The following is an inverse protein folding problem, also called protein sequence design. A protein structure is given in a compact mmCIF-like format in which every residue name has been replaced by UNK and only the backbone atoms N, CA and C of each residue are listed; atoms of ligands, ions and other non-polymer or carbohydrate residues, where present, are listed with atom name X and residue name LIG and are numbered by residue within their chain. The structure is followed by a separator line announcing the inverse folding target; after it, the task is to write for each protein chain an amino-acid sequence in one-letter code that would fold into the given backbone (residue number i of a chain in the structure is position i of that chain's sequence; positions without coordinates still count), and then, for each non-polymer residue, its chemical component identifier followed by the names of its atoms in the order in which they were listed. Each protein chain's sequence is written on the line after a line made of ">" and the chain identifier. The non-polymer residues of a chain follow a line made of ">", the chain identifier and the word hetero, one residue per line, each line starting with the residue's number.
data_IF_275746171405
#
_entry.id   IF_275746171405
#
_cell.length_a   1.000
_cell.length_b   1.000
_cell.length_c   1.000
_cell.angle_alpha   90.00
_cell.angle_beta   90.00
_cell.angle_gamma   90.00
#
_symmetry.space_group_name_H-M   'P 1'
#
loop_
_entity.id
_entity.type
_entity.pdbx_description
1 polymer ?
#
# COMPACT_ATOMS: atom_id res chain seq x y z
N UNK A 1 -21.77 16.70 0.03
CA UNK A 1 -21.26 15.40 -1.02
C UNK A 1 -21.13 14.01 0.03
N UNK A 2 -22.52 13.35 -0.44
CA UNK A 2 -22.99 12.11 0.75
C UNK A 2 -21.34 11.15 0.97
N UNK A 3 -21.11 11.20 2.21
CA UNK A 3 -19.87 9.80 2.12
C UNK A 3 -20.27 8.68 2.13
N UNK A 4 -19.28 7.85 1.32
CA UNK A 4 -19.70 6.28 0.76
C UNK A 4 -20.14 5.54 2.37
N UNK A 5 -20.69 5.08 2.29
CA UNK A 5 -21.23 3.68 3.49
C UNK A 5 -20.41 2.72 2.91
N UNK A 6 -19.25 2.46 3.96
CA UNK A 6 -18.45 1.30 3.96
C UNK A 6 -18.64 0.20 4.24
N UNK A 7 -19.68 1.02 5.68
CA UNK A 7 -20.72 -1.12 6.15
C UNK A 7 -20.77 -1.96 5.28
N UNK A 8 -20.89 -3.22 5.71
CA UNK A 8 -21.52 -4.14 4.91
C UNK A 8 -20.75 -4.55 3.60
N UNK A 9 -19.67 -4.13 3.07
CA UNK A 9 -18.63 -3.55 1.93
C UNK A 9 -17.66 -4.63 2.22
N UNK A 10 -16.97 -5.05 1.17
CA UNK A 10 -15.52 -5.84 1.21
C UNK A 10 -14.46 -5.48 0.79
N UNK A 11 -13.19 -5.27 1.45
CA UNK A 11 -11.91 -4.60 1.11
C UNK A 11 -11.28 -6.16 0.54
N UNK A 12 -10.04 -5.96 -0.34
CA UNK A 12 -8.96 -6.31 0.20
C UNK A 12 -7.59 -6.05 0.08
N UNK A 13 -7.33 -6.28 1.34
CA UNK A 13 -5.56 -5.99 1.55
C UNK A 13 -4.73 -6.70 1.30
N UNK A 14 -3.54 -6.41 0.29
CA UNK A 14 -2.47 -7.61 0.08
C UNK A 14 -1.18 -7.34 1.21
N UNK A 15 -0.54 -7.71 1.49
CA UNK A 15 0.47 -7.93 2.97
C UNK A 15 -0.31 -6.92 4.26
N UNK A 16 -1.39 -7.98 4.16
CA UNK A 16 -2.14 -7.71 5.56
C UNK A 16 -1.78 -8.17 6.48
N UNK A 17 -0.66 -8.90 6.54
CA UNK A 17 -0.20 -10.04 8.19
C UNK A 17 0.49 -8.96 9.24
N UNK A 18 0.48 -8.06 8.58
CA UNK A 18 2.01 -6.99 9.72
C UNK A 18 2.03 -5.42 8.75
N UNK A 19 2.36 -4.63 9.90
CA UNK A 19 2.53 -3.36 9.52
C UNK A 19 1.78 -2.17 9.19
N UNK A 20 1.86 -1.71 7.94
CA UNK A 20 0.85 -0.81 7.21
C UNK A 20 -0.74 -2.00 7.22
N UNK A 21 -0.18 -2.38 6.35
CA UNK A 21 -1.12 -3.43 5.98
C UNK A 21 -2.39 -4.35 6.87
N UNK A 22 -1.52 -4.89 8.04
CA UNK A 22 -2.80 -4.77 9.25
C UNK A 22 -3.20 -3.87 10.03
N UNK A 23 -2.65 -2.19 10.12
CA UNK A 23 -3.61 -0.95 10.20
C UNK A 23 -4.43 -0.68 9.92
N UNK A 24 -3.79 -0.88 8.31
CA UNK A 24 -5.15 -1.02 7.45
C UNK A 24 -6.04 -1.80 7.41
N UNK A 25 -6.30 -3.03 7.46
CA UNK A 25 -6.81 -3.91 7.44
C UNK A 25 -7.94 -3.70 9.19
N UNK A 26 -7.09 -3.15 10.05
CA UNK A 26 -7.78 -3.44 11.05
C UNK A 26 -8.98 -1.97 11.31
N UNK A 27 -8.20 -0.45 10.58
CA UNK A 27 -9.41 0.57 10.53
C UNK A 27 -10.37 0.11 9.43
N UNK A 28 -9.88 -0.78 8.58
CA UNK A 28 -11.23 -0.99 7.41
C UNK A 28 -12.08 -2.15 8.60
N UNK A 29 -12.00 -2.75 9.17
CA UNK A 29 -13.09 -3.38 9.86
C UNK A 29 -13.51 -2.34 10.83
N UNK A 30 -13.13 -1.62 11.41
CA UNK A 30 -13.66 -0.36 12.22
C UNK A 30 -14.45 0.35 11.61
N UNK A 31 -14.16 1.24 10.34
CA UNK A 31 -15.33 1.42 9.50
C UNK A 31 -16.72 0.82 8.43
N UNK A 32 -16.42 -0.76 9.49
CA UNK A 32 -17.75 -1.91 9.21
C UNK A 32 -17.54 -2.64 7.76
N UNK A 33 -16.35 -2.24 7.28
CA UNK A 33 -16.05 -3.45 6.20
C UNK A 33 -15.83 -4.92 6.35
N UNK A 34 -15.96 -5.79 5.39
CA UNK A 34 -15.53 -7.12 5.57
C UNK A 34 -13.89 -6.84 4.53
N UNK A 35 -13.20 -7.41 5.62
CA UNK A 35 -11.59 -7.43 5.15
C UNK A 35 -11.04 -8.97 4.45
N UNK A 36 -10.51 -8.94 3.41
CA UNK A 36 -9.87 -9.97 2.85
C UNK A 36 -8.59 -9.87 2.78
N UNK A 37 -7.66 -10.17 3.86
CA UNK A 37 -6.39 -10.03 4.27
C UNK A 37 -5.51 -10.73 3.26
N UNK A 38 -4.57 -10.48 2.29
CA UNK A 38 -3.52 -11.47 1.32
C UNK A 38 -2.36 -11.42 2.31
N UNK A 39 -1.79 -12.73 2.61
CA UNK A 39 -0.08 -12.64 2.33
C UNK A 39 0.10 -14.10 2.19
N UNK A 40 1.49 -14.06 2.45
CA UNK A 40 2.12 -15.16 2.26
C UNK A 40 2.32 -16.27 3.16
N UNK A 41 2.40 -15.18 4.72
CA UNK A 41 2.06 -15.99 5.92
C UNK A 41 1.25 -16.45 6.87
N UNK A 42 0.59 -17.89 6.88
CA UNK A 42 -0.91 -17.64 7.30
C UNK A 42 -0.66 -17.85 8.88
N UNK A 43 0.25 -18.21 9.48
CA UNK A 43 -0.10 -18.04 10.73
C UNK A 43 -0.15 -16.55 10.83
N UNK A 44 0.81 -15.64 10.28
CA UNK A 44 0.65 -14.13 11.01
C UNK A 44 -0.66 -13.58 10.47
N UNK A 45 -1.68 -13.91 9.27
CA UNK A 45 -2.83 -13.47 8.74
C UNK A 45 -4.14 -14.20 9.97
N UNK A 46 -3.27 -15.36 10.49
CA UNK A 46 -4.24 -16.01 11.67
C UNK A 46 -4.60 -15.33 13.05
N UNK A 47 -3.21 -14.91 13.59
CA UNK A 47 -3.07 -13.58 13.87
C UNK A 47 -3.88 -12.63 14.37
N UNK A 48 -3.70 -11.77 12.68
CA UNK A 48 -4.59 -10.65 12.59
C UNK A 48 -6.69 -11.23 12.85
N UNK A 49 -6.54 -12.29 12.31
CA UNK A 49 -8.26 -12.64 12.67
C UNK A 49 -8.51 -12.95 13.88
N UNK A 50 -7.68 -13.36 14.32
CA UNK A 50 -7.81 -13.61 16.28
C UNK A 50 -7.96 -12.37 16.74
N UNK A 51 -7.10 -11.19 16.29
CA UNK A 51 -7.64 -9.96 16.73
C UNK A 51 -9.05 -8.96 16.20
N UNK A 52 -9.01 -9.52 14.72
CA UNK A 52 -10.36 -8.33 13.97
C UNK A 52 -11.43 -9.41 14.01
N UNK A 53 -11.65 -10.63 14.50
CA UNK A 53 -12.81 -11.34 14.84
C UNK A 53 -13.30 -11.74 13.37
N UNK A 54 -14.59 -11.96 12.80
CA UNK A 54 -15.34 -12.61 11.89
C UNK A 54 -15.30 -11.33 10.55
N UNK A 55 -14.79 -10.48 10.87
CA UNK A 55 -15.10 -9.09 9.87
C UNK A 55 -13.50 -9.71 8.69
N UNK A 56 -12.63 -10.55 9.40
CA UNK A 56 -10.95 -10.73 8.74
C UNK A 56 -11.63 -11.92 8.15
N UNK A 57 -10.78 -12.16 6.52
CA UNK A 57 -10.65 -13.32 6.04
C UNK A 57 -9.25 -13.75 5.75
N UNK A 58 -8.10 -14.58 6.38
CA UNK A 58 -7.14 -14.36 5.76
C UNK A 58 -7.28 -15.78 4.56
N UNK A 59 -6.38 -15.13 3.58
CA UNK A 59 -5.98 -15.64 2.23
C UNK A 59 -4.48 -15.83 2.65
N UNK A 60 -3.96 -16.99 2.41
CA UNK A 60 -2.77 -17.40 2.03
C UNK A 60 -2.24 -17.54 0.69
N UNK A 61 -1.99 -16.48 0.10
CA UNK A 61 -1.44 -16.41 -1.13
C UNK A 61 -0.29 -15.71 -1.61
N UNK A 62 0.47 -15.48 -2.43
CA UNK A 62 1.33 -14.72 -2.98
C UNK A 62 1.01 -14.17 -4.10
N UNK A 63 1.31 -12.41 -3.56
CA UNK A 63 0.20 -11.41 -4.02
C UNK A 63 0.56 -10.83 -5.41
N UNK A 64 2.01 -11.77 -5.93
CA UNK A 64 2.51 -10.93 -7.00
C UNK A 64 2.42 -12.22 -8.11
N UNK A 65 1.92 -13.70 -7.92
CA UNK A 65 1.19 -14.54 -8.50
C UNK A 65 0.02 -13.69 -9.73
N UNK A 66 0.00 -13.83 -10.83
CA UNK A 66 -0.70 -13.09 -11.51
C UNK A 66 -2.04 -13.86 -11.69
N UNK A 67 -2.53 -15.15 -10.91
CA UNK A 67 -3.71 -15.89 -10.69
C UNK A 67 -4.13 -14.97 -10.12
N UNK A 68 -3.77 -14.89 -8.75
CA UNK A 68 -4.37 -14.30 -7.48
C UNK A 68 -5.61 -12.99 -7.51
N UNK A 69 -5.18 -12.35 -7.85
CA UNK A 69 -5.67 -10.94 -8.52
C UNK A 69 -7.08 -11.37 -8.81
N UNK A 70 -7.47 -11.76 -10.31
CA UNK A 70 -7.98 -12.22 -10.65
C UNK A 70 -9.47 -13.22 -10.24
N UNK A 71 -8.65 -14.11 -9.74
CA UNK A 71 -9.50 -15.33 -8.67
C UNK A 71 -10.22 -14.57 -7.73
N UNK A 72 -9.33 -13.52 -6.57
CA UNK A 72 -10.09 -12.95 -5.46
C UNK A 72 -10.98 -11.90 -5.87
N UNK A 73 -10.81 -11.16 -6.92
CA UNK A 73 -11.86 -9.80 -7.21
C UNK A 73 -12.85 -10.95 -7.87
N UNK A 74 -13.02 -11.67 -8.72
CA UNK A 74 -14.45 -12.39 -8.80
C UNK A 74 -14.83 -13.02 -7.72
N UNK A 75 -14.13 -13.41 -6.93
CA UNK A 75 -14.80 -14.40 -5.41
C UNK A 75 -15.48 -13.76 -4.63
N UNK A 76 -14.76 -12.22 -4.42
CA UNK A 76 -15.12 -11.44 -3.38
C UNK A 76 -16.19 -10.19 -3.42
N UNK A 77 -15.63 -9.83 -5.05
CA UNK A 77 -16.47 -8.53 -5.72
C UNK A 77 -16.22 -7.12 -4.42
N UNK A 78 -14.68 -6.67 -4.66
CA UNK A 78 -14.62 -5.82 -3.95
C UNK A 78 -14.86 -4.61 -4.07
N UNK A 79 -15.31 -3.44 -2.86
CA UNK A 79 -15.46 -2.48 -3.45
C UNK A 79 -14.04 -1.68 -3.18
N UNK A 80 -13.10 -2.19 -2.40
CA UNK A 80 -11.99 -1.27 -2.64
C UNK A 80 -10.60 -2.60 -2.26
N UNK A 81 -10.11 -2.06 -3.19
CA UNK A 81 -8.48 -3.21 -3.02
C UNK A 81 -7.33 -2.20 -2.69
N UNK A 82 -6.42 -2.85 -1.67
CA UNK A 82 -5.65 -1.82 -0.91
C UNK A 82 -4.55 -2.72 -1.36
N UNK A 83 -3.61 -2.39 -2.38
CA UNK A 83 -1.98 -3.22 -2.71
C UNK A 83 -1.17 -2.83 -2.00
N UNK A 84 -0.48 -3.13 -1.19
CA UNK A 84 0.14 -2.97 0.40
C UNK A 84 1.30 -3.71 -0.13
N UNK A 85 0.93 -4.76 -0.37
CA UNK A 85 2.30 -6.30 -0.21
C UNK A 85 3.51 -5.37 -1.45
N UNK A 86 4.62 -5.91 -0.78
CA UNK A 86 6.20 -5.17 -1.31
C UNK A 86 7.62 -6.05 -0.49
N UNK A 87 8.21 -6.19 -1.28
CA UNK A 87 9.67 -6.44 -1.15
C UNK A 87 10.23 -5.42 0.07
N UNK A 88 11.12 -6.32 1.22
CA UNK A 88 12.23 -5.00 1.92
C UNK A 88 12.89 -4.54 0.64
N UNK A 89 13.52 -3.81 0.46
CA UNK A 89 14.74 -3.36 0.10
C UNK A 89 16.27 -3.74 0.19
N UNK A 90 16.99 -3.93 -0.03
CA UNK A 90 18.81 -3.73 0.25
C UNK A 90 18.85 -2.69 0.64
N UNK A 91 19.26 -2.63 1.43
CA UNK A 91 19.57 -0.54 2.18
C UNK A 91 21.14 -1.09 2.21
N UNK A 92 21.69 -0.57 1.08
CA UNK A 92 23.12 0.07 0.58
C UNK A 92 23.47 1.00 -0.49
N UNK A 93 24.38 1.47 -0.43
CA UNK A 93 24.82 2.44 -1.68
C UNK A 93 24.35 1.86 -2.69
N UNK A 94 24.14 2.36 -4.17
CA UNK A 94 24.13 2.16 -5.25
C UNK A 94 25.07 0.86 -5.85
N UNK A 95 26.28 1.62 -6.03
CA UNK A 95 27.22 1.50 -6.02
C UNK A 95 27.74 -0.22 -5.61
N UNK A 96 26.81 -0.70 -4.90
CA UNK A 96 27.21 -1.88 -4.13
C UNK A 96 26.27 -2.54 -4.45
N UNK A 97 25.06 -2.78 -4.76
CA UNK A 97 23.79 -3.41 -5.76
C UNK A 97 24.66 -4.01 -7.13
N UNK A 98 23.77 -5.09 -7.19
CA UNK A 98 23.61 -6.26 -8.57
C UNK A 98 22.38 -5.40 -9.25
N UNK A 99 22.37 -6.14 -10.56
CA UNK A 99 21.23 -5.84 -11.01
C UNK A 99 20.23 -6.88 -10.17
N UNK A 100 20.31 -7.96 -9.64
CA UNK A 100 19.34 -8.71 -9.10
C UNK A 100 18.78 -7.95 -7.93
N UNK A 101 19.74 -7.40 -6.83
CA UNK A 101 19.37 -6.61 -5.74
C UNK A 101 18.77 -5.73 -5.88
N UNK A 102 18.94 -5.14 -6.94
CA UNK A 102 18.26 -3.53 -7.56
C UNK A 102 16.76 -4.21 -7.99
N UNK A 103 16.84 -4.91 -9.02
CA UNK A 103 15.42 -4.94 -9.60
C UNK A 103 14.72 -6.15 -8.53
N UNK A 104 14.86 -6.17 -7.15
CA UNK A 104 14.05 -6.96 -6.46
C UNK A 104 12.84 -6.44 -6.34
N UNK A 105 12.54 -5.01 -6.40
CA UNK A 105 11.06 -4.52 -5.91
C UNK A 105 10.68 -4.08 -7.35
N UNK A 106 10.91 -3.90 -8.42
CA UNK A 106 9.93 -4.25 -10.07
C UNK A 106 9.71 -5.47 -9.73
N UNK A 107 10.29 -7.08 -9.58
CA UNK A 107 9.71 -8.23 -9.71
C UNK A 107 8.79 -8.79 -8.75
N UNK A 108 8.74 -7.97 -7.88
CA UNK A 108 7.39 -8.32 -6.68
C UNK A 108 6.44 -6.87 -6.47
N UNK A 109 7.09 -5.82 -6.34
CA UNK A 109 6.37 -4.36 -6.01
C UNK A 109 4.83 -4.00 -7.20
N UNK A 110 6.05 -3.83 -8.12
CA UNK A 110 5.58 -3.48 -9.47
C UNK A 110 4.44 -4.69 -9.86
N UNK A 111 5.10 -5.74 -10.46
CA UNK A 111 4.52 -7.15 -10.65
C UNK A 111 3.35 -7.40 -9.74
N UNK A 112 3.24 -7.40 -8.63
CA UNK A 112 1.97 -7.27 -7.83
C UNK A 112 0.77 -6.30 -7.94
N UNK A 113 1.64 -4.42 -7.97
CA UNK A 113 0.42 -3.26 -8.38
C UNK A 113 0.17 -3.76 -9.55
N UNK A 114 0.87 -4.02 -10.62
CA UNK A 114 0.57 -4.04 -12.19
C UNK A 114 -0.26 -5.01 -12.28
N UNK A 115 -0.62 -6.37 -12.09
CA UNK A 115 -1.06 -7.31 -12.16
C UNK A 115 -2.65 -6.98 -11.43
N UNK A 116 -2.64 -6.51 -10.07
CA UNK A 116 -4.01 -6.03 -9.62
C UNK A 116 -4.95 -4.78 -10.22
N UNK A 117 -3.60 -4.11 -11.04
CA UNK A 117 -4.39 -2.32 -11.62
C UNK A 117 -5.33 -3.23 -12.72
N UNK A 118 -4.17 -4.34 -13.30
CA UNK A 118 -4.94 -4.74 -14.67
C UNK A 118 -5.87 -5.73 -14.98
N UNK A 119 -6.22 -6.54 -13.63
CA UNK A 119 -7.05 -7.19 -13.52
C UNK A 119 -8.45 -6.31 -12.99
N UNK A 120 -8.11 -5.25 -12.00
CA UNK A 120 -9.47 -4.45 -11.58
C UNK A 120 -10.26 -4.04 -13.10
N UNK A 121 -8.95 -3.53 -14.54
CA UNK A 121 -9.53 -3.01 -15.36
C UNK A 121 -10.46 -3.90 -16.08
N UNK A 122 -9.87 -5.15 -16.70
CA UNK A 122 -10.55 -6.12 -17.79
C UNK A 122 -11.28 -6.90 -16.71
N UNK A 123 -11.52 -6.57 -15.37
CA UNK A 123 -12.91 -7.02 -14.38
C UNK A 123 -13.39 -6.33 -13.94
N UNK A 124 -13.94 -5.49 -14.55
CA UNK A 124 -14.27 -3.93 -13.48
C UNK A 124 -14.93 -4.28 -12.20
N UNK A 125 -14.31 -4.00 -11.23
CA UNK A 125 -15.21 -3.47 -9.98
C UNK A 125 -16.51 -2.79 -10.20
N UNK A 126 -17.24 -2.80 -9.04
CA UNK A 126 -18.50 -1.91 -9.30
C UNK A 126 -18.29 -0.62 -9.09
N UNK A 127 -19.03 0.54 -9.96
CA UNK A 127 -18.54 1.70 -10.07
C UNK A 127 -18.70 2.48 -8.40
N UNK A 128 -17.77 2.98 -8.49
CA UNK A 128 -17.50 3.85 -7.26
C UNK A 128 -16.46 3.31 -6.27
N UNK A 129 -16.15 1.86 -6.76
CA UNK A 129 -15.49 1.06 -6.26
C UNK A 129 -13.70 2.01 -5.85
N UNK A 130 -12.82 1.52 -5.49
CA UNK A 130 -11.37 2.73 -5.53
C UNK A 130 -10.13 1.36 -4.91
N UNK A 131 -9.46 1.40 -5.96
CA UNK A 131 -8.40 1.21 -5.85
C UNK A 131 -7.02 1.75 -4.98
N UNK A 132 -6.44 1.71 -4.10
CA UNK A 132 -5.09 2.02 -3.36
C UNK A 132 -3.96 1.25 -4.07
N UNK A 133 -2.96 1.65 -4.05
CA UNK A 133 -1.75 1.56 -4.60
C UNK A 133 -0.99 2.01 -3.18
N UNK A 134 0.07 1.27 -2.76
CA UNK A 134 0.67 1.88 -1.40
C UNK A 134 2.31 2.25 -2.03
N UNK A 135 2.76 3.36 -2.31
CA UNK A 135 3.91 3.56 -3.51
C UNK A 135 4.62 4.20 -1.86
N UNK A 136 5.34 5.34 -1.93
CA UNK A 136 6.18 5.78 -1.18
C UNK A 136 6.97 7.14 -1.30
N UNK A 137 7.18 8.16 -0.08
CA UNK A 137 7.59 9.54 0.02
C UNK A 137 8.96 9.12 -0.92
N UNK A 138 9.54 8.23 -0.98
CA UNK A 138 10.71 7.59 -1.67
C UNK A 138 10.49 7.86 -3.48
N UNK A 139 9.12 7.57 -3.76
CA UNK A 139 8.79 8.28 -4.90
C UNK A 139 9.27 9.75 -5.60
N UNK A 140 8.97 10.43 -4.85
CA UNK A 140 9.07 11.77 -5.13
C UNK A 140 10.68 12.36 -5.28
N UNK A 141 11.65 12.05 -4.20
CA UNK A 141 12.95 12.35 -4.14
C UNK A 141 14.24 11.44 -4.25
N UNK A 142 13.17 10.14 -4.56
CA UNK A 142 14.39 8.99 -4.47
C UNK A 142 14.92 8.53 -3.29
N UNK A 143 16.13 7.58 -2.95
CA UNK A 143 16.69 7.56 -2.02
C UNK A 143 18.17 6.68 -2.04
N UNK A 144 19.16 7.52 -1.53
CA UNK A 144 20.54 6.87 -2.15
C UNK A 144 20.81 5.31 -1.10
N UNK A 145 19.89 4.78 -0.65
CA UNK A 145 20.34 3.74 0.20
C UNK A 145 19.20 2.83 0.38
N UNK A 146 18.34 2.56 -1.20
CA UNK A 146 16.80 2.27 -1.15
C UNK A 146 17.09 1.24 -2.33
N UNK A 147 18.45 1.19 -3.07
CA UNK A 147 18.49 0.68 -4.73
C UNK A 147 17.28 0.69 -5.58
N UNK A 148 16.61 0.06 -6.19
CA UNK A 148 16.07 -0.02 -7.03
C UNK A 148 14.20 0.22 -5.98
N UNK A 149 13.91 0.22 -5.29
CA UNK A 149 12.98 0.84 -4.38
C UNK A 149 12.21 1.86 -4.58
N UNK A 150 13.01 3.02 -4.49
CA UNK A 150 12.57 4.58 -5.30
C UNK A 150 11.71 4.41 -6.45
N UNK A 151 12.90 3.37 -7.42
CA UNK A 151 12.09 3.81 -8.80
C UNK A 151 11.04 2.71 -9.29
N UNK A 152 10.61 1.59 -8.18
CA UNK A 152 9.84 0.87 -8.18
C UNK A 152 8.72 1.28 -7.61
N UNK A 153 8.87 2.15 -6.73
CA UNK A 153 7.23 3.19 -5.84
C UNK A 153 7.29 4.35 -6.76
N UNK A 154 8.03 4.91 -7.55
CA UNK A 154 7.37 5.92 -8.52
C UNK A 154 6.57 5.02 -9.85
N UNK A 155 6.73 4.10 -9.95
CA UNK A 155 6.57 3.44 -11.26
C UNK A 155 5.36 3.11 -11.12
N UNK A 156 4.63 2.72 -9.59
CA UNK A 156 3.76 2.31 -8.83
C UNK A 156 2.93 3.64 -9.15
N UNK A 157 3.27 4.38 -8.61
CA UNK A 157 2.78 5.90 -8.80
C UNK A 157 1.91 6.10 -9.88
N UNK A 158 3.19 6.12 -11.25
CA UNK A 158 2.86 5.86 -12.58
C UNK A 158 1.48 5.15 -13.14
N UNK A 159 1.80 3.81 -12.74
CA UNK A 159 0.39 2.72 -12.72
C UNK A 159 -0.80 3.23 -12.24
N UNK A 160 -0.80 3.77 -11.46
CA UNK A 160 -1.80 4.29 -10.74
C UNK A 160 -2.72 5.22 -11.59
N UNK A 161 -1.78 6.58 -12.08
CA UNK A 161 -1.99 7.37 -12.60
C UNK A 161 -2.87 7.18 -14.14
N UNK A 162 -2.30 5.93 -14.58
CA UNK A 162 -2.69 5.40 -15.79
C UNK A 162 -4.02 4.71 -15.33
N UNK A 163 -3.88 3.64 -14.61
CA UNK A 163 -4.98 3.16 -14.54
C UNK A 163 -6.19 4.24 -14.56
N UNK A 164 -6.13 4.96 -13.89
CA UNK A 164 -7.42 6.13 -13.55
C UNK A 164 -7.90 6.85 -14.66
N UNK A 165 -6.93 7.17 -15.36
CA UNK A 165 -6.98 7.55 -16.99
C UNK A 165 -8.00 6.61 -17.99
N UNK A 166 -7.49 5.32 -17.99
CA UNK A 166 -8.52 4.37 -18.40
C UNK A 166 -9.45 3.87 -17.91
N UNK A 167 -10.05 4.26 -16.15
CA UNK A 167 -11.03 4.07 -16.07
C UNK A 167 -12.01 5.19 -16.53
N UNK A 168 -11.47 6.29 -16.48
CA UNK A 168 -12.19 7.55 -16.65
C UNK A 168 -12.81 7.48 -18.56
N UNK A 169 -11.99 6.69 -19.39
CA UNK A 169 -11.94 6.45 -20.58
C UNK A 169 -12.61 5.62 -21.05
N UNK A 170 -13.05 4.16 -20.16
CA UNK A 170 -14.07 3.43 -20.52
C UNK A 170 -15.00 3.76 -19.33
N UNK A 171 -15.20 4.59 -19.07
CA UNK A 171 -16.99 4.81 -17.58
C UNK A 171 -16.87 4.14 -16.85
N UNK A 172 -15.54 3.28 -16.40
CA UNK A 172 -15.48 2.44 -15.18
C UNK A 172 -15.73 2.74 -14.04
N UNK A 173 -15.93 4.05 -13.47
CA UNK A 173 -16.41 4.68 -12.49
C UNK A 173 -15.59 3.85 -10.95
N UNK A 174 -14.14 3.60 -11.51
CA UNK A 174 -13.55 3.18 -10.65
C UNK A 174 -12.62 4.11 -10.32
N UNK A 175 -12.10 4.45 -8.88
CA UNK A 175 -10.57 5.63 -8.59
C UNK A 175 -10.05 4.56 -8.60
N UNK A 176 -8.83 5.37 -9.01
CA UNK A 176 -7.23 4.61 -8.55
C UNK A 176 -6.53 5.84 -7.74
N UNK A 177 -5.86 5.45 -6.29
CA UNK A 177 -5.51 6.64 -6.04
C UNK A 177 -3.88 6.17 -4.89
N UNK A 178 -2.62 6.94 -6.00
CA UNK A 178 -1.41 6.23 -4.99
C UNK A 178 -1.47 7.10 -3.85
N UNK A 179 -0.75 6.02 -2.87
CA UNK A 179 -0.53 6.85 -0.88
C UNK A 179 0.76 6.72 -1.29
N UNK A 180 1.26 7.65 -0.52
CA UNK A 180 2.99 7.71 -0.36
C UNK A 180 3.49 8.06 1.06
N UNK A 181 3.41 7.29 1.69
CA UNK A 181 3.58 6.85 3.22
C UNK A 181 4.85 7.41 3.39
N UNK A 182 5.30 8.30 4.31
CA UNK A 182 6.42 8.96 4.61
C UNK A 182 7.23 7.52 5.93
N UNK A 183 8.74 7.79 5.85
CA UNK A 183 9.86 7.11 6.35
C UNK A 183 9.02 6.76 7.93
N UNK A 184 8.69 5.60 8.70
CA UNK A 184 8.56 5.68 9.83
C UNK A 184 8.95 4.25 10.65
N UNK A 185 9.54 4.49 11.82
CA UNK A 185 10.36 3.26 12.25
C UNK A 185 9.17 2.14 13.11
N UNK A 186 7.66 2.39 13.00
CA UNK A 186 6.42 1.85 12.88
C UNK A 186 6.52 0.06 12.27
N UNK A 187 7.40 0.21 11.33
CA UNK A 187 7.42 -0.82 10.61
C UNK A 187 8.69 -1.44 10.05
N UNK A 188 8.67 -2.77 10.22
CA UNK A 188 10.86 -3.48 10.08
C UNK A 188 11.35 -2.81 8.45
N UNK A 189 10.07 -2.42 7.71
CA UNK A 189 11.00 -2.15 6.43
C UNK A 189 11.62 -0.42 6.84
N UNK A 190 10.31 0.41 7.10
CA UNK A 190 10.93 1.76 7.65
C UNK A 190 11.75 1.37 8.91
N UNK A 191 12.01 0.30 9.96
CA UNK A 191 13.39 0.47 10.82
C UNK A 191 14.70 0.10 9.98
N UNK A 192 14.91 -0.37 9.12
CA UNK A 192 15.62 -0.66 8.20
C UNK A 192 16.40 0.40 7.31
N UNK A 193 15.09 1.16 6.89
CA UNK A 193 15.78 2.63 6.00
C UNK A 193 16.05 3.63 6.95
N UNK A 194 15.44 3.70 8.41
CA UNK A 194 16.29 4.73 9.80
C UNK A 194 17.92 4.42 9.68
N UNK A 195 17.36 2.93 10.40
CA UNK A 195 18.84 2.80 10.49
C UNK A 195 20.14 2.82 9.21
N UNK A 196 19.97 2.45 8.32
CA UNK A 196 20.76 3.24 6.97
C UNK A 196 20.64 4.19 6.71
N UNK A 197 19.61 5.54 6.67
CA UNK A 197 20.13 6.85 6.89
C UNK A 197 20.72 7.39 8.23
N UNK A 198 20.68 6.94 8.83
CA UNK A 198 21.12 7.33 10.41
C UNK A 198 22.62 6.89 9.87
N UNK A 199 23.03 5.39 9.85
CA UNK A 199 24.39 5.40 9.20
C UNK A 199 25.08 6.30 8.24
N UNK A 200 24.60 6.40 7.61
CA UNK A 200 24.44 7.28 5.83
C UNK A 200 24.87 8.96 6.92
N UNK A 201 24.14 9.51 7.34
CA UNK A 201 24.53 10.43 8.24
C UNK A 201 25.31 10.89 9.23
N UNK A 202 25.88 9.40 9.54
CA UNK A 202 26.96 9.40 10.82
C UNK A 202 26.68 9.71 12.15
N UNK A 203 25.25 9.43 12.06
CA UNK A 203 24.67 9.61 13.45
C UNK A 203 23.56 8.39 13.87
N UNK A 204 23.38 8.37 15.69
CA UNK A 204 22.66 7.28 15.61
C UNK A 204 21.01 7.03 15.30
N UNK A 205 20.35 6.03 15.26
CA UNK A 205 18.65 5.92 14.92
C UNK A 205 17.66 6.69 15.93
N UNK A 206 18.35 7.26 16.80
CA UNK A 206 17.50 7.78 17.72
C UNK A 206 17.65 9.47 17.61
N UNK A 207 18.74 10.17 17.26
CA UNK A 207 18.88 11.36 16.81
C UNK A 207 18.53 11.46 15.35
N UNK A 208 18.61 10.60 14.47
CA UNK A 208 17.87 10.49 13.31
C UNK A 208 16.52 10.65 13.66
N UNK A 209 15.71 10.26 14.03
CA UNK A 209 14.54 10.13 14.16
C UNK A 209 14.01 11.50 14.82
N UNK A 210 14.74 11.85 16.25
CA UNK A 210 14.05 13.22 16.51
C UNK A 210 14.57 14.34 15.11
N UNK A 211 15.66 14.36 14.71
CA UNK A 211 15.64 15.33 13.68
C UNK A 211 14.51 15.40 12.57
N UNK A 212 13.84 14.75 12.49
CA UNK A 212 12.34 14.56 11.49
C UNK A 212 11.09 14.56 12.15
N UNK A 213 11.27 15.17 13.64
CA UNK A 213 9.70 15.33 14.35
C UNK A 213 8.89 14.53 14.56
N UNK A 214 7.51 13.91 14.85
CA UNK A 214 6.71 12.97 14.87
C UNK A 214 6.75 12.09 13.56
N UNK A 215 6.92 10.69 14.20
CA UNK A 215 6.52 9.37 13.35
C UNK A 215 5.18 8.94 13.38
N UNK A 216 5.32 9.16 11.57
CA UNK A 216 3.82 8.35 11.50
C UNK A 216 3.79 6.99 11.92
N UNK A 217 2.36 6.76 12.26
CA UNK A 217 1.75 5.31 13.05
C UNK A 217 1.43 4.57 11.67
N UNK A 218 1.12 3.04 12.16
CA UNK A 218 0.21 2.78 11.04
C UNK A 218 -1.02 2.33 11.44
N UNK A 219 -1.85 2.70 12.65
CA UNK A 219 -3.35 3.21 12.84
C UNK A 219 -3.52 4.87 11.53
N UNK A 220 -2.24 5.32 11.66
CA UNK A 220 -2.48 6.48 11.08
C UNK A 220 -2.95 6.27 9.68
N UNK A 221 -1.94 5.43 9.03
CA UNK A 221 -2.13 5.38 7.97
C UNK A 221 -3.38 4.55 7.37
N UNK A 222 -3.68 3.62 8.54
CA UNK A 222 -5.39 2.83 8.69
C UNK A 222 -6.29 3.77 7.99
N UNK A 223 -6.11 4.50 8.56
CA UNK A 223 -7.21 5.48 9.51
C UNK A 223 -7.67 6.93 8.26
N UNK A 224 -6.46 7.19 7.37
CA UNK A 224 -6.25 8.11 6.25
C UNK A 224 -6.56 7.13 4.80
N UNK A 225 -6.30 5.83 4.74
CA UNK A 225 -6.68 5.06 3.94
C UNK A 225 -8.32 4.77 4.11
N UNK A 226 -8.98 4.65 4.95
CA UNK A 226 -10.65 4.65 5.73
C UNK A 226 -11.31 5.94 5.21
N UNK A 227 -10.56 6.59 5.20
CA UNK A 227 -10.96 8.40 4.75
C UNK A 227 -11.02 8.48 3.63
N UNK A 228 -9.81 7.92 2.30
CA UNK A 228 -9.62 8.07 1.14
C UNK A 228 -11.03 7.10 0.50
N UNK A 229 -11.09 5.67 1.18
CA UNK A 229 -12.18 5.28 0.37
C UNK A 229 -13.30 5.71 0.53
N UNK A 230 -13.65 6.59 1.90
CA UNK A 230 -15.21 6.56 2.34
C UNK A 230 -15.57 8.25 1.64
N UNK A 231 -14.67 9.05 1.77
CA UNK A 231 -14.82 10.07 0.57
C UNK A 231 -14.46 10.47 -0.41
N UNK A 232 -15.75 10.23 -1.32
CA UNK A 232 -15.47 10.49 -2.62
C UNK A 232 -15.06 12.00 -3.12
N UNK A 233 -15.14 12.92 -2.58
CA UNK A 233 -14.56 14.12 -2.63
C UNK A 233 -12.45 13.69 -2.98
N UNK A 234 -11.86 12.90 -2.41
CA UNK A 234 -11.24 12.88 -2.73
C UNK A 234 -10.81 12.10 -4.07
N UNK A 235 -10.37 12.58 -5.55
CA UNK A 235 -10.50 12.06 -6.46
C UNK A 235 -9.36 11.08 -6.62
N UNK A 236 -9.10 10.91 -7.73
CA UNK A 236 -7.93 10.10 -8.56
C UNK A 236 -6.94 10.91 -8.26
N UNK A 237 -5.86 10.38 -7.53
CA UNK A 237 -4.55 11.20 -7.69
C UNK A 237 -3.19 10.42 -6.84
N UNK A 238 -2.50 11.21 -6.10
CA UNK A 238 -1.58 10.59 -5.54
C UNK A 238 -1.61 11.64 -4.28
N UNK A 239 -1.13 11.02 -3.39
CA UNK A 239 -1.17 11.58 -1.93
C UNK A 239 -0.24 10.90 -0.85
N UNK A 240 0.32 12.07 -0.08
CA UNK A 240 1.24 12.25 0.68
C UNK A 240 0.67 11.69 2.49
N UNK A 241 1.08 10.86 3.13
CA UNK A 241 0.61 10.53 4.40
C UNK A 241 1.71 10.77 4.98
N UNK A 242 1.84 11.57 5.55
CA UNK A 242 3.04 11.89 7.34
C UNK A 242 1.90 12.15 8.53
N UNK A 243 2.95 12.25 9.75
CA UNK A 243 2.24 12.51 11.12
C UNK A 243 1.47 13.57 11.14
N UNK A 244 1.15 14.26 10.21
CA UNK A 244 0.31 15.88 10.20
C UNK A 244 -1.26 15.66 9.68
N UNK A 245 -0.24 14.16 8.46
CA UNK A 245 -1.96 13.65 7.78
C UNK A 245 -1.99 13.57 6.55
N UNK A 246 -2.83 13.79 5.65
CA UNK A 246 -2.93 13.50 4.44
C UNK A 246 -3.04 14.75 3.82
N UNK A 247 -2.02 15.34 2.22
CA UNK A 247 -2.01 15.96 1.48
C UNK A 247 -1.51 15.25 0.08
N UNK A 248 -2.10 16.15 -0.91
CA UNK A 248 -2.28 15.38 -2.41
C UNK A 248 -0.59 16.25 -2.73
N UNK A 249 -0.51 15.33 -3.89
CA UNK A 249 1.13 15.61 -4.15
C UNK A 249 0.58 15.58 -5.97
N UNK A 250 1.21 16.73 -6.59
CA UNK A 250 1.55 16.62 -7.96
C UNK A 250 1.87 15.76 -9.33
#
# INVERSE_FOLDING_TARGET
>A
MTTRQLSGTTAIVTGASRGFGRGIAAALVEAGMHVVGVARDGAALDEVREDLGAAFTPVTADAADPVVAGQLIDRYQPAALVLNAGAAPLARPLHLHTWETFSRNWEVDVQHAFGWTREALLRPMEPGSTVIAISSGAALRGSPVSGGYAGAKATIRFLTAYAAEESRRAGLGIRFISVLPDLTPATRLGQAGVAAYAARQGMDAAAFLASRGPALTTDQVGTEIAGLIGDPAHGDGAYLVNAAGISPVP
#
